data_IF_121322689533
#
_entry.id   IF_121322689533
#
_cell.length_a   1.000
_cell.length_b   1.000
_cell.length_c   1.000
_cell.angle_alpha   90.00
_cell.angle_beta   90.00
_cell.angle_gamma   90.00
#
_symmetry.space_group_name_H-M   'P 1'
#
loop_
_entity.id
_entity.type
_entity.pdbx_description
1 polymer ?
#
# COMPACT_ATOMS: atom_id res chain seq x y z
N UNK A 1 13.86 1.98 -3.45
CA UNK A 1 13.25 1.70 -2.11
C UNK A 1 14.19 1.82 -1.44
N UNK A 2 13.97 3.22 -0.60
CA UNK A 2 15.11 3.27 1.10
C UNK A 2 13.91 3.15 2.22
N UNK A 3 14.54 1.68 2.71
CA UNK A 3 14.22 1.50 3.94
C UNK A 3 15.17 1.84 5.08
N UNK A 4 14.39 3.14 5.13
CA UNK A 4 14.92 3.40 7.14
C UNK A 4 14.61 2.64 8.24
N UNK A 5 15.64 2.11 8.34
CA UNK A 5 15.70 1.61 9.75
C UNK A 5 16.75 1.82 10.70
N UNK A 6 15.95 3.09 11.19
CA UNK A 6 16.56 4.05 12.45
C UNK A 6 17.54 2.77 13.18
N UNK A 7 18.51 2.51 13.33
CA UNK A 7 19.08 2.30 13.99
C UNK A 7 19.45 3.17 15.37
N UNK A 8 19.28 4.11 15.50
CA UNK A 8 19.49 5.43 16.57
C UNK A 8 17.89 4.99 17.64
N UNK A 9 18.17 5.18 18.89
CA UNK A 9 17.23 5.12 20.16
C UNK A 9 16.42 6.22 20.14
N UNK A 10 15.69 6.75 18.83
CA UNK A 10 14.37 7.21 18.79
C UNK A 10 13.34 6.43 18.41
N UNK A 11 12.84 5.99 19.79
CA UNK A 11 12.02 5.01 19.59
C UNK A 11 10.90 6.30 19.52
N UNK A 12 9.89 5.92 18.59
CA UNK A 12 8.56 6.59 18.26
C UNK A 12 8.18 8.13 17.33
N UNK A 13 9.53 8.30 16.23
CA UNK A 13 8.89 9.03 16.13
C UNK A 13 8.05 8.57 14.64
N UNK A 14 6.90 9.43 14.56
CA UNK A 14 6.51 8.80 13.03
C UNK A 14 6.69 9.03 11.70
N UNK A 15 6.89 8.09 10.94
CA UNK A 15 7.75 8.07 9.93
C UNK A 15 6.64 7.94 8.41
N UNK A 16 6.56 9.21 7.93
CA UNK A 16 5.51 9.01 6.91
C UNK A 16 6.61 9.33 5.43
N UNK A 17 6.17 8.50 4.38
CA UNK A 17 6.84 8.62 2.65
C UNK A 17 6.07 9.21 2.29
N UNK A 18 6.32 10.18 1.71
CA UNK A 18 4.96 10.82 1.08
C UNK A 18 5.43 10.31 -1.19
N UNK A 19 5.28 8.74 -0.60
CA UNK A 19 4.61 8.20 -1.81
C UNK A 19 3.39 7.76 -1.70
N UNK A 20 3.09 8.00 -3.02
CA UNK A 20 1.28 7.24 -3.13
C UNK A 20 1.50 5.79 -2.93
N UNK A 21 0.73 5.60 -2.08
CA UNK A 21 0.80 4.16 -1.96
C UNK A 21 -0.53 3.45 -2.41
N UNK A 22 -0.35 2.07 -2.80
CA UNK A 22 -1.45 1.87 -3.73
C UNK A 22 -1.82 0.82 -2.62
N UNK A 23 -2.75 0.78 -1.57
CA UNK A 23 -3.45 -0.45 -0.64
C UNK A 23 -3.89 -1.36 -0.83
N UNK A 24 -4.31 -1.52 -2.31
CA UNK A 24 -4.52 -2.78 -3.05
C UNK A 24 -3.38 -3.75 -3.29
N UNK A 25 -2.43 -3.71 -3.55
CA UNK A 25 -1.32 -3.98 -3.75
C UNK A 25 0.10 -3.97 -3.71
N UNK A 26 0.68 -2.91 -2.35
CA UNK A 26 2.26 -2.75 -1.74
C UNK A 26 2.05 -3.74 -0.79
N UNK A 27 1.37 -4.19 -0.57
CA UNK A 27 1.20 -5.31 1.29
C UNK A 27 0.85 -6.73 0.95
N UNK A 28 1.41 -7.32 1.69
CA UNK A 28 1.20 -8.76 1.72
C UNK A 28 -0.56 -8.65 2.23
N UNK A 29 -1.37 -8.07 3.31
CA UNK A 29 -2.84 -8.05 3.66
C UNK A 29 -3.75 -8.34 2.65
N UNK A 30 -3.51 -6.93 1.88
CA UNK A 30 -4.00 -6.65 0.70
C UNK A 30 -4.04 -7.77 -0.71
N UNK A 31 -2.80 -8.06 -0.38
CA UNK A 31 -2.67 -9.10 -1.97
C UNK A 31 -3.42 -10.56 -1.30
N UNK A 32 -3.07 -10.83 0.04
CA UNK A 32 -4.16 -11.99 0.49
C UNK A 32 -5.28 -11.90 0.12
N UNK A 33 -6.23 -10.94 0.41
CA UNK A 33 -7.38 -10.17 0.32
C UNK A 33 -7.87 -10.62 -0.82
N UNK A 34 -6.44 -9.50 -1.99
CA UNK A 34 -7.05 -9.58 -3.57
C UNK A 34 -6.93 -10.64 -4.12
N UNK A 35 -6.00 -12.02 -3.74
CA UNK A 35 -6.14 -13.24 -4.16
C UNK A 35 -7.79 -14.05 -3.42
N UNK A 36 -8.04 -13.99 -2.19
CA UNK A 36 -8.82 -14.34 -1.83
C UNK A 36 -10.30 -14.11 -2.94
N UNK A 37 -10.57 -12.73 -3.22
CA UNK A 37 -11.54 -12.11 -4.16
C UNK A 37 -11.47 -12.90 -5.46
N UNK A 38 -10.34 -12.74 -6.07
CA UNK A 38 -10.06 -13.31 -7.44
C UNK A 38 -10.38 -14.92 -7.33
N UNK A 39 -9.96 -15.54 -6.10
CA UNK A 39 -10.77 -17.11 -5.88
C UNK A 39 -11.95 -17.04 -5.92
N UNK A 40 -12.37 -16.17 -4.86
CA UNK A 40 -14.79 -15.77 -5.12
C UNK A 40 -14.58 -15.72 -6.59
N UNK A 41 -14.14 -14.57 -7.44
CA UNK A 41 -14.69 -14.37 -9.07
C UNK A 41 -14.40 -15.51 -9.63
N UNK A 42 -13.54 -16.51 -9.68
CA UNK A 42 -12.80 -17.44 -10.72
C UNK A 42 -12.18 -18.67 -9.51
N UNK A 43 -13.38 -19.59 -9.23
CA UNK A 43 -13.35 -20.72 -8.07
C UNK A 43 -12.02 -21.66 -8.42
N UNK A 44 -12.45 -21.77 -9.80
CA UNK A 44 -11.42 -22.56 -10.37
C UNK A 44 -9.50 -21.71 -11.22
N UNK A 45 -9.74 -20.75 -10.47
CA UNK A 45 -8.34 -19.61 -10.48
C UNK A 45 -7.26 -21.14 -9.78
N UNK A 46 -6.55 -21.82 -9.99
CA UNK A 46 -5.46 -22.02 -9.53
C UNK A 46 -4.64 -21.74 -8.62
N UNK A 47 -3.79 -20.39 -8.98
CA UNK A 47 -3.13 -19.50 -8.70
C UNK A 47 -3.64 -18.49 -7.77
N UNK A 48 -4.48 -18.18 -7.86
CA UNK A 48 -5.29 -17.32 -6.70
C UNK A 48 -5.56 -18.51 -5.66
N UNK A 49 -5.74 -19.55 -5.42
CA UNK A 49 -6.17 -20.79 -4.68
C UNK A 49 -4.78 -21.02 -3.62
N UNK A 50 -3.71 -21.19 -4.55
CA UNK A 50 -2.44 -21.85 -4.27
C UNK A 50 -2.15 -20.49 -3.34
N UNK A 51 -2.30 -19.21 -3.57
CA UNK A 51 -2.23 -18.02 -3.16
C UNK A 51 -2.26 -17.61 -1.62
N UNK A 52 -3.74 -17.94 -1.61
CA UNK A 52 -4.55 -18.14 -0.66
C UNK A 52 -4.23 -19.16 0.59
N UNK A 53 -4.31 -20.17 -0.18
CA UNK A 53 -3.21 -21.08 0.76
C UNK A 53 -2.04 -21.10 1.50
N UNK A 54 -1.33 -19.76 0.87
CA UNK A 54 -0.27 -19.63 1.69
C UNK A 54 -0.33 -18.46 2.31
N UNK A 55 -1.27 -18.13 2.94
CA UNK A 55 -1.62 -16.77 3.97
C UNK A 55 -2.42 -17.64 4.86
N UNK A 56 -2.19 -16.96 6.30
CA UNK A 56 -3.45 -17.36 7.79
C UNK A 56 -4.75 -17.54 7.13
N UNK A 57 -5.16 -17.23 6.04
CA UNK A 57 -6.76 -17.45 5.56
C UNK A 57 -6.84 -18.98 5.29
N UNK A 58 -5.78 -19.76 5.02
CA UNK A 58 -6.20 -20.81 4.67
C UNK A 58 -6.69 -21.93 5.72
N UNK A 59 -6.51 -21.48 7.00
CA UNK A 59 -6.88 -21.67 8.25
C UNK A 59 -8.87 -21.89 8.18
N UNK A 60 -9.57 -20.58 7.48
CA UNK A 60 -10.85 -20.34 7.56
C UNK A 60 -11.13 -20.80 6.40
N UNK A 61 -10.42 -21.97 5.35
CA UNK A 61 -11.18 -22.75 4.16
C UNK A 61 -11.00 -23.79 4.24
N UNK A 62 -12.17 -24.56 3.17
CA UNK A 62 -11.71 -26.06 3.07
C UNK A 62 -10.69 -25.90 2.21
N UNK A 63 -9.86 -27.45 2.07
CA UNK A 63 -9.04 -28.14 1.43
C UNK A 63 -9.63 -28.82 0.00
N UNK A 64 -10.74 -29.08 0.61
CA UNK A 64 -11.55 -30.14 -0.74
C UNK A 64 -11.47 -29.28 -1.99
N UNK A 65 -11.40 -29.63 -3.30
CA UNK A 65 -11.84 -28.38 -4.35
C UNK A 65 -13.15 -28.29 -4.42
N UNK A 66 -14.42 -29.53 -3.98
CA UNK A 66 -15.53 -29.73 -4.31
C UNK A 66 -16.07 -28.71 -3.35
N UNK A 67 -15.42 -28.91 -1.93
CA UNK A 67 -16.18 -28.19 -0.84
C UNK A 67 -15.67 -26.02 -1.08
N UNK A 68 -14.29 -26.02 -1.15
CA UNK A 68 -13.89 -24.89 -2.19
C UNK A 68 -14.69 -24.39 -2.98
N UNK A 69 -14.99 -24.24 -4.27
CA UNK A 69 -15.93 -23.86 -5.07
C UNK A 69 -17.40 -23.55 -4.63
N UNK A 70 -17.75 -24.24 -3.70
CA UNK A 70 -19.00 -24.25 -2.57
C UNK A 70 -18.68 -22.88 -2.13
N UNK A 71 -17.68 -22.73 -0.94
CA UNK A 71 -16.73 -21.66 -0.36
C UNK A 71 -17.60 -20.78 -0.40
N UNK A 72 -16.76 -20.79 -2.46
CA UNK A 72 -16.26 -19.41 -2.99
C UNK A 72 -17.87 -18.65 -3.45
N UNK A 73 -18.62 -19.67 -3.63
CA UNK A 73 -19.75 -19.41 -4.06
C UNK A 73 -20.77 -18.87 -2.94
N UNK A 74 -20.75 -19.43 -1.56
CA UNK A 74 -21.20 -18.68 -0.63
C UNK A 74 -20.61 -17.47 -0.23
N UNK A 75 -19.24 -17.43 -0.24
CA UNK A 75 -18.75 -15.89 -0.56
C UNK A 75 -19.25 -14.38 -0.88
N UNK A 76 -19.28 -15.08 -2.54
CA UNK A 76 -19.66 -14.40 -3.27
C UNK A 76 -21.02 -13.86 -3.09
N UNK A 77 -21.78 -14.71 -2.51
CA UNK A 77 -23.70 -14.08 -2.18
C UNK A 77 -22.97 -13.55 -0.88
N UNK A 78 -22.42 -13.87 -0.02
CA UNK A 78 -22.65 -12.89 1.37
C UNK A 78 -21.66 -11.47 0.67
N UNK A 79 -20.93 -11.04 -0.15
CA UNK A 79 -20.26 -10.32 -0.21
C UNK A 79 -21.29 -9.13 -1.41
N UNK A 80 -22.46 -9.71 -2.09
CA UNK A 80 -23.37 -9.16 -3.04
C UNK A 80 -23.96 -8.71 -2.20
N UNK A 81 -24.71 -9.78 -0.74
CA UNK A 81 -25.40 -9.19 0.30
C UNK A 81 -25.24 -8.34 1.30
N UNK A 82 -23.56 -7.92 1.57
CA UNK A 82 -23.42 -7.54 2.73
C UNK A 82 -22.34 -6.13 2.02
N UNK A 83 -21.91 -6.67 1.27
CA UNK A 83 -20.89 -5.18 0.23
C UNK A 83 -19.17 -5.52 0.50
N UNK A 84 -18.73 -5.14 -0.05
CA UNK A 84 -17.30 -5.09 0.08
C UNK A 84 -16.47 -4.91 1.81
N UNK A 85 -17.38 -3.71 1.77
CA UNK A 85 -16.51 -3.27 3.37
C UNK A 85 -16.53 -3.74 4.36
N UNK A 86 -18.11 -4.67 4.69
CA UNK A 86 -17.64 -5.90 5.57
C UNK A 86 -17.32 -6.93 5.70
N UNK A 87 -17.07 -7.09 3.96
CA UNK A 87 -16.53 -8.59 3.97
C UNK A 87 -15.24 -8.40 3.87
N UNK A 88 -14.07 -7.69 3.48
CA UNK A 88 -13.11 -7.01 4.09
C UNK A 88 -12.43 -6.73 5.76
N UNK A 89 -13.38 -6.31 6.36
CA UNK A 89 -13.46 -6.27 7.51
C UNK A 89 -13.73 -7.64 8.66
N UNK A 90 -14.33 -8.19 7.81
CA UNK A 90 -14.62 -9.69 8.56
C UNK A 90 -13.11 -10.47 8.35
N UNK A 91 -12.61 -10.48 7.24
CA UNK A 91 -11.83 -11.40 6.74
C UNK A 91 -9.92 -10.69 6.80
N UNK A 92 -9.97 -9.53 6.87
CA UNK A 92 -8.79 -8.87 7.41
C UNK A 92 -7.96 -9.24 8.64
N UNK A 93 -9.18 -9.09 9.88
CA UNK A 93 -9.00 -9.48 10.94
C UNK A 93 -8.11 -10.94 11.16
N UNK A 94 -8.26 -11.79 10.12
CA UNK A 94 -7.56 -13.50 10.07
C UNK A 94 -5.69 -12.86 10.00
N UNK A 95 -5.95 -11.65 9.24
CA UNK A 95 -4.51 -11.33 8.49
C UNK A 95 -3.52 -10.12 9.57
N UNK A 96 -4.64 -9.11 10.82
CA UNK A 96 -4.05 -8.51 11.07
C UNK A 96 -2.91 -8.85 12.18
N UNK A 97 -2.02 -8.64 11.95
CA UNK A 97 -0.44 -9.55 13.03
C UNK A 97 -0.13 -8.47 13.56
N UNK A 98 -0.15 -7.12 12.93
CA UNK A 98 0.72 -6.07 13.86
C UNK A 98 -0.12 -4.86 13.31
N UNK A 99 0.62 -3.53 13.54
CA UNK A 99 0.45 -2.66 13.78
C UNK A 99 -0.23 -1.51 12.10
N UNK A 100 1.52 -2.27 11.45
CA UNK A 100 1.47 -1.55 10.07
C UNK A 100 0.33 -2.48 9.37
N UNK A 101 -0.16 -4.10 9.59
CA UNK A 101 -0.96 -4.70 8.55
C UNK A 101 -2.61 -4.07 8.89
N UNK A 102 -2.82 -3.85 10.40
CA UNK A 102 -3.94 -3.17 10.58
C UNK A 102 -4.28 -1.59 10.22
N UNK A 103 -3.25 -0.72 9.89
CA UNK A 103 -3.18 0.57 9.04
C UNK A 103 -3.54 0.13 7.77
N UNK A 104 -3.12 -0.75 7.28
CA UNK A 104 -3.25 -1.70 6.07
C UNK A 104 -4.86 -1.78 5.68
N UNK A 105 -4.64 -2.70 6.65
CA UNK A 105 -6.46 -3.28 6.77
C UNK A 105 -7.29 -2.52 6.62
N UNK A 106 -7.38 -0.81 7.30
CA UNK A 106 -7.93 0.22 7.55
C UNK A 106 -8.05 1.13 6.07
N UNK A 107 -6.97 1.32 5.33
CA UNK A 107 -6.76 1.78 4.10
C UNK A 107 -7.86 0.93 2.97
N UNK A 108 -7.65 -0.48 3.16
CA UNK A 108 -7.76 -1.21 2.13
C UNK A 108 -9.69 -1.65 2.62
N UNK A 109 -10.10 -1.89 3.36
CA UNK A 109 -11.66 -1.37 4.02
C UNK A 109 -11.97 -0.45 3.25
N UNK A 110 -11.40 0.71 3.72
CA UNK A 110 -12.18 1.56 3.02
C UNK A 110 -12.04 2.16 1.46
N UNK A 111 -11.31 1.58 0.87
CA UNK A 111 -11.41 1.13 -0.51
C UNK A 111 -13.16 0.47 -0.75
N UNK A 112 -13.26 -0.67 -0.31
CA UNK A 112 -14.27 -1.32 0.06
C UNK A 112 -15.77 -0.78 0.23
N UNK A 113 -15.52 0.99 1.26
CA UNK A 113 -16.57 1.49 1.55
C UNK A 113 -16.94 2.27 0.40
N UNK A 114 -15.80 2.79 -0.26
CA UNK A 114 -16.00 3.74 -1.18
C UNK A 114 -16.73 3.11 -3.11
N UNK A 115 -16.19 1.68 -2.83
CA UNK A 115 -16.72 0.94 -3.92
C UNK A 115 -18.23 0.67 -3.79
N UNK A 116 -18.35 0.05 -2.68
CA UNK A 116 -19.71 0.08 -2.18
C UNK A 116 -20.80 1.24 -2.14
N UNK A 117 -20.35 2.24 -2.09
CA UNK A 117 -20.97 4.16 -2.44
C UNK A 117 -21.63 4.24 -3.69
N UNK A 118 -20.75 3.21 -4.48
CA UNK A 118 -21.17 3.52 -6.17
C UNK A 118 -22.22 2.92 -6.42
N UNK A 119 -22.45 1.67 -5.67
CA UNK A 119 -23.32 1.04 -6.03
C UNK A 119 -22.80 -0.46 -6.85
N UNK A 120 -22.03 -0.68 -6.67
CA UNK A 120 -21.09 -1.73 -7.90
C UNK A 120 -21.33 -2.84 -6.69
N UNK A 121 -21.22 -4.05 -7.15
CA UNK A 121 -21.31 -5.57 -6.85
C UNK A 121 -20.12 -6.66 -7.65
N UNK A 122 -19.71 -6.26 -8.28
CA UNK A 122 -19.03 -6.66 -9.01
C UNK A 122 -17.36 -7.05 -8.50
N UNK A 123 -16.70 -8.22 -8.38
CA UNK A 123 -15.36 -8.85 -7.83
C UNK A 123 -14.33 -8.37 -8.87
N UNK A 124 -14.60 -8.05 -10.26
CA UNK A 124 -13.40 -7.93 -11.23
C UNK A 124 -13.87 -6.28 -11.15
N UNK A 125 -14.86 -5.79 -10.93
CA UNK A 125 -14.26 -4.29 -11.05
C UNK A 125 -13.81 -3.53 -10.05
N UNK A 126 -14.21 -4.35 -8.94
CA UNK A 126 -13.63 -3.62 -7.40
C UNK A 126 -11.97 -3.77 -7.30
N UNK A 127 -11.10 -5.37 -8.03
CA UNK A 127 -10.19 -5.55 -8.06
C UNK A 127 -9.40 -4.48 -8.83
N UNK A 128 -10.07 -4.15 -10.23
CA UNK A 128 -9.46 -3.46 -11.00
C UNK A 128 -9.49 -1.77 -10.33
N UNK A 129 -10.73 -1.68 -9.50
CA UNK A 129 -10.96 -0.47 -9.00
C UNK A 129 -9.28 -0.09 -7.52
N UNK A 130 -9.42 -1.22 -6.77
CA UNK A 130 -7.89 -0.93 -6.01
C UNK A 130 -6.92 -0.92 -6.85
N UNK A 131 -6.78 -1.81 -7.55
CA UNK A 131 -5.38 -1.84 -8.26
C UNK A 131 -4.97 -0.43 -8.55
N UNK A 132 -5.52 0.33 -8.97
CA UNK A 132 -5.76 1.42 -9.42
C UNK A 132 -5.72 2.96 -8.61
N UNK A 133 -6.25 2.42 -7.62
CA UNK A 133 -6.27 3.44 -6.70
C UNK A 133 -5.15 3.74 -5.58
N UNK A 134 -4.54 5.07 -5.48
CA UNK A 134 -3.44 5.59 -4.56
C UNK A 134 -3.93 5.94 -3.38
N UNK A 135 -3.61 5.75 -2.58
CA UNK A 135 -3.42 6.87 -1.34
C UNK A 135 -2.47 7.73 -0.83
N UNK A 136 -2.35 8.96 -0.47
CA UNK A 136 -1.56 9.86 -0.10
C UNK A 136 -2.01 9.66 1.60
N UNK A 137 -0.60 9.02 2.30
CA UNK A 137 -0.58 8.70 3.68
C UNK A 137 -0.66 10.44 4.37
N UNK A 138 -1.87 10.49 5.50
CA UNK A 138 -2.17 11.71 5.91
C UNK A 138 -0.89 12.33 6.57
N UNK A 139 0.11 13.70 6.57
CA UNK A 139 0.63 13.92 7.17
C UNK A 139 0.49 14.84 8.60
N UNK A 140 0.63 14.91 9.56
CA UNK A 140 -0.12 14.83 10.71
C UNK A 140 1.45 16.19 11.33
N UNK A 141 0.96 17.10 12.40
CA UNK A 141 1.68 17.62 13.10
C UNK A 141 3.14 16.25 13.37
N UNK A 142 4.27 16.61 14.00
CA UNK A 142 5.25 16.12 14.64
C UNK A 142 5.65 15.00 13.72
N UNK A 143 5.54 14.70 12.52
CA UNK A 143 5.59 13.74 11.39
C UNK A 143 6.82 13.73 10.87
N UNK A 144 7.93 12.89 10.83
CA UNK A 144 9.16 12.98 9.92
C UNK A 144 8.35 12.66 8.06
N UNK A 145 8.63 13.71 7.24
CA UNK A 145 8.70 13.35 6.31
C UNK A 145 9.70 12.59 5.44
N UNK A 146 9.49 11.87 4.50
CA UNK A 146 10.51 11.54 3.79
C UNK A 146 9.96 11.27 2.60
N UNK A 147 10.30 12.49 1.72
CA UNK A 147 10.65 12.92 0.07
C UNK A 147 11.16 13.01 -0.87
N UNK A 148 11.30 13.08 -2.13
CA UNK A 148 12.25 13.91 -3.22
C UNK A 148 12.20 14.85 -2.88
N UNK A 149 13.46 15.62 -3.40
CA UNK A 149 13.36 16.50 -3.90
C UNK A 149 12.96 17.61 -4.73
N UNK A 150 11.99 16.05 -5.49
CA UNK A 150 11.23 17.41 -6.24
C UNK A 150 9.51 17.25 -5.96
N UNK A 151 9.31 16.45 -4.98
CA UNK A 151 7.98 16.86 -4.03
C UNK A 151 8.05 17.67 -3.20
N UNK A 152 9.36 18.04 -2.25
CA UNK A 152 9.40 19.01 -1.49
C UNK A 152 9.65 20.23 -2.44
N UNK A 153 9.66 20.87 -3.41
CA UNK A 153 9.65 22.20 -4.32
C UNK A 153 8.23 22.66 -3.91
N UNK A 154 8.37 23.68 -3.09
CA UNK A 154 7.29 24.44 -2.79
C UNK A 154 6.76 24.35 -1.48
N UNK A 155 6.91 22.98 -0.38
CA UNK A 155 6.65 23.16 0.91
C UNK A 155 7.72 23.69 1.54
N UNK A 156 7.37 23.89 2.87
CA UNK A 156 7.87 24.77 3.73
C UNK A 156 7.64 23.47 5.06
N UNK A 157 9.10 23.43 5.83
CA UNK A 157 9.52 22.71 7.15
C UNK A 157 10.34 23.08 8.06
N UNK A 158 9.74 23.12 9.33
CA UNK A 158 10.61 23.47 10.61
C UNK A 158 12.42 23.04 10.15
N UNK A 159 12.14 21.69 9.83
CA UNK A 159 13.64 20.88 9.83
C UNK A 159 13.90 20.28 8.46
N UNK A 160 14.87 20.43 7.72
CA UNK A 160 14.79 19.93 6.44
C UNK A 160 16.29 19.05 6.46
N UNK A 161 16.09 17.92 6.66
CA UNK A 161 17.51 17.14 6.52
C UNK A 161 17.79 16.58 4.39
N UNK A 162 18.96 16.80 4.14
CA UNK A 162 19.48 15.98 2.70
C UNK A 162 20.39 15.13 2.67
N UNK A 163 20.53 14.08 3.28
CA UNK A 163 21.22 13.15 3.20
C UNK A 163 21.78 12.92 1.56
N UNK A 164 23.54 12.38 2.07
CA UNK A 164 23.77 11.48 0.12
C UNK A 164 24.23 12.72 -0.66
N UNK A 165 24.44 13.83 0.15
CA UNK A 165 24.58 15.27 -0.90
C UNK A 165 26.17 15.09 -1.67
N UNK A 166 26.64 14.02 -0.65
CA UNK A 166 28.52 13.92 -1.50
C UNK A 166 28.45 12.68 -2.42
N UNK A 167 26.93 12.21 -2.59
CA UNK A 167 27.53 11.15 -2.93
C UNK A 167 27.86 11.21 -5.20
N UNK A 168 29.41 10.74 -5.04
CA UNK A 168 29.97 11.25 -6.70
C UNK A 168 29.28 10.51 -8.53
N UNK A 169 27.81 10.30 -7.84
CA UNK A 169 26.99 9.52 -8.72
C UNK A 169 25.93 10.78 -9.06
N UNK A 170 26.34 12.25 -9.18
CA UNK A 170 26.06 12.72 -10.42
C UNK A 170 26.44 12.28 -11.86
N UNK A 171 26.09 11.90 -12.20
CA UNK A 171 26.23 11.61 -13.73
C UNK A 171 26.84 12.61 -14.43
N UNK A 172 28.41 12.22 -14.99
CA UNK A 172 29.25 12.83 -15.58
C UNK A 172 28.87 13.78 -15.99
N UNK A 173 27.60 13.34 -17.70
CA UNK A 173 26.62 14.45 -18.20
C UNK A 173 26.17 15.26 -17.97
N UNK A 174 26.04 15.93 -16.82
CA UNK A 174 25.56 17.11 -15.61
C UNK A 174 26.21 18.22 -15.60
N UNK A 175 27.53 17.28 -15.40
CA UNK A 175 28.40 18.31 -14.84
C UNK A 175 28.77 19.78 -15.63
N UNK A 176 28.32 19.62 -16.89
CA UNK A 176 28.62 21.01 -17.52
C UNK A 176 27.33 21.55 -17.79
N UNK A 177 26.26 21.80 -17.09
CA UNK A 177 25.38 22.59 -16.53
C UNK A 177 24.92 22.90 -15.60
N UNK A 178 25.71 23.30 -14.11
CA UNK A 178 25.88 24.07 -12.71
C UNK A 178 27.30 24.02 -12.93
N UNK A 179 27.46 25.54 -13.54
CA UNK A 179 28.94 26.53 -13.02
C UNK A 179 28.67 27.85 -12.59
N UNK A 180 28.43 27.40 -10.87
CA UNK A 180 28.64 28.73 -10.21
C UNK A 180 29.70 29.31 -10.57
N UNK A 181 29.74 30.36 -10.74
CA UNK A 181 31.55 30.93 -11.40
C UNK A 181 31.23 31.67 -10.26
N UNK A 182 32.45 31.75 -9.20
CA UNK A 182 32.56 32.89 -8.19
C UNK A 182 33.54 34.40 -8.76
N UNK A 183 33.08 35.48 -8.56
CA UNK A 183 33.35 36.18 -9.24
C UNK A 183 34.54 36.51 -8.38
N UNK A 184 35.26 37.74 -9.16
CA UNK A 184 36.52 38.26 -8.28
C UNK A 184 36.32 38.95 -7.34
N UNK A 185 35.27 39.32 -7.08
CA UNK A 185 35.02 39.42 -5.41
C UNK A 185 34.36 37.96 -4.44
N UNK A 186 34.70 37.29 -4.91
CA UNK A 186 33.92 35.76 -4.15
C UNK A 186 32.65 35.60 -3.87
N UNK A 187 31.71 36.27 -4.83
CA UNK A 187 30.08 35.99 -5.15
C UNK A 187 29.96 34.87 -5.94
N UNK A 188 28.86 33.90 -5.48
CA UNK A 188 28.20 32.82 -6.16
C UNK A 188 26.97 33.33 -6.88
#
# INVERSE_FOLDING_TARGET
RVLFRSRANVKDLPVTGESATKPGTDNALSAALMSLLKAAAHPRDSFAREHVRMTPLAAHLPKDPVEWEAAMRCFQEQLYREGFENILREWARHLEEDDFSRRRAVQFIELGRQFDELGLRDIDEFIGFAERRETNETTGPGVVQVMTIHKAKGLTFDVTLVPDLESNKLDSRRRDALYAKEDDEGRI
#
